data_IF_486571816652
#
_entry.id   IF_486571816652
#
_cell.length_a   1.000
_cell.length_b   1.000
_cell.length_c   1.000
_cell.angle_alpha   90.00
_cell.angle_beta   90.00
_cell.angle_gamma   90.00
#
_symmetry.space_group_name_H-M   'P 1'
#
loop_
_entity.id
_entity.type
_entity.pdbx_description
1 polymer ?
#
# COMPACT_ATOMS: atom_id res chain seq x y z
N UNK A 1 -17.69 -0.36 -9.03
CA UNK A 1 -18.03 -1.18 -8.13
C UNK A 1 -18.66 -0.46 -6.75
N UNK A 2 -19.72 -1.09 -6.02
CA UNK A 2 -20.66 -0.44 -5.15
C UNK A 2 -19.52 0.24 -3.64
N UNK A 3 -19.86 0.90 -2.63
CA UNK A 3 -19.25 1.55 -2.04
C UNK A 3 -18.72 0.72 -0.90
N UNK A 4 -19.56 -0.87 -0.47
CA UNK A 4 -19.56 -1.82 -0.07
C UNK A 4 -17.88 -2.29 -0.57
N UNK A 5 -17.68 -2.58 -1.85
CA UNK A 5 -16.88 -3.52 -2.56
C UNK A 5 -15.69 -2.16 -2.50
N UNK A 6 -15.76 -0.85 -2.43
CA UNK A 6 -14.78 0.41 -1.99
C UNK A 6 -14.28 0.13 -0.80
N UNK A 7 -15.02 -0.20 0.10
CA UNK A 7 -14.55 -0.39 1.65
C UNK A 7 -13.77 -1.21 1.66
N UNK A 8 -14.64 -2.47 1.44
CA UNK A 8 -13.95 -4.14 1.02
C UNK A 8 -12.16 -4.06 0.86
N UNK A 9 -12.79 -3.38 -0.51
CA UNK A 9 -10.78 -3.43 -0.73
C UNK A 9 -9.83 -2.39 -0.54
N UNK A 10 -10.44 -1.29 0.11
CA UNK A 10 -9.37 -0.22 1.11
C UNK A 10 -8.97 -1.30 2.68
N UNK A 11 -9.95 -2.05 2.85
CA UNK A 11 -8.91 -2.85 3.83
C UNK A 11 -7.89 -3.67 3.49
N UNK A 12 -8.31 -4.59 2.38
CA UNK A 12 -7.44 -5.40 1.91
C UNK A 12 -6.17 -4.53 1.82
N UNK A 13 -6.17 -3.78 0.76
CA UNK A 13 -4.97 -3.08 0.42
C UNK A 13 -4.38 -2.26 1.20
N UNK A 14 -4.54 -1.77 2.87
CA UNK A 14 -4.49 -1.14 3.72
C UNK A 14 -3.58 -2.62 4.58
N UNK A 15 -4.06 -3.83 4.36
CA UNK A 15 -3.30 -4.99 5.31
C UNK A 15 -2.25 -5.24 4.27
N UNK A 16 -2.19 -5.59 3.25
CA UNK A 16 -1.11 -5.57 2.41
C UNK A 16 -0.10 -4.64 2.43
N UNK A 17 -0.71 -3.85 2.58
CA UNK A 17 0.37 -2.13 3.02
C UNK A 17 1.42 -2.40 3.95
N UNK A 18 0.70 -2.78 4.98
CA UNK A 18 1.05 -2.82 6.46
C UNK A 18 1.87 -4.07 6.39
N UNK A 19 1.57 -5.48 6.07
CA UNK A 19 2.14 -6.32 5.83
C UNK A 19 3.77 -6.53 4.77
N UNK A 20 3.60 -5.39 3.83
CA UNK A 20 4.74 -5.45 3.01
C UNK A 20 5.79 -4.68 3.93
N UNK A 21 5.17 -3.54 4.66
CA UNK A 21 6.00 -2.71 5.20
C UNK A 21 6.78 -3.26 6.65
N UNK A 22 6.35 -4.46 7.65
CA UNK A 22 6.54 -5.24 8.10
C UNK A 22 7.44 -6.05 7.17
N UNK A 23 7.48 -6.52 6.69
CA UNK A 23 8.96 -7.71 5.74
C UNK A 23 9.99 -6.28 5.47
N UNK A 24 9.51 -5.46 4.93
CA UNK A 24 10.42 -4.44 4.67
C UNK A 24 11.46 -4.18 5.61
N UNK A 25 11.11 -3.56 6.99
CA UNK A 25 11.54 -3.52 8.05
C UNK A 25 12.80 -4.59 8.70
N UNK A 26 11.90 -6.17 8.87
CA UNK A 26 12.72 -7.04 8.73
C UNK A 26 13.55 -7.62 8.26
N UNK A 27 13.56 -6.93 6.60
CA UNK A 27 14.69 -7.41 5.74
C UNK A 27 15.83 -6.58 5.73
N UNK A 28 15.65 -4.89 5.97
CA UNK A 28 16.61 -4.12 6.18
C UNK A 28 17.41 -3.78 7.94
N UNK A 29 16.75 -5.08 8.77
CA UNK A 29 17.45 -5.75 9.87
C UNK A 29 19.11 -6.38 9.73
N UNK A 30 18.90 -6.98 8.39
CA UNK A 30 20.31 -7.51 8.07
C UNK A 30 20.90 -6.39 7.54
N UNK A 31 22.11 -5.88 7.56
CA UNK A 31 23.28 -5.43 7.08
C UNK A 31 23.40 -5.68 5.51
N UNK A 32 23.53 -7.25 5.03
CA UNK A 32 23.94 -7.85 4.11
C UNK A 32 22.65 -8.19 3.34
N UNK A 33 21.10 -7.85 3.52
CA UNK A 33 20.04 -7.69 2.63
C UNK A 33 20.32 -7.08 1.30
N UNK A 34 19.25 -8.15 0.20
CA UNK A 34 19.37 -7.13 -0.93
C UNK A 34 18.46 -6.10 -1.38
N UNK A 35 19.52 -5.14 -1.55
CA UNK A 35 19.27 -3.92 -2.04
C UNK A 35 18.17 -3.85 -3.01
N UNK A 36 18.27 -4.41 -4.49
CA UNK A 36 17.19 -4.54 -5.02
C UNK A 36 16.03 -4.96 -4.57
N UNK A 37 15.79 -6.26 -3.97
CA UNK A 37 14.87 -6.74 -3.10
C UNK A 37 13.92 -5.78 -2.42
N UNK A 38 14.68 -5.14 -1.43
CA UNK A 38 13.73 -3.78 -1.00
C UNK A 38 13.27 -3.02 -1.65
N UNK A 39 14.15 -2.57 -2.58
CA UNK A 39 13.59 -1.78 -3.78
C UNK A 39 12.41 -1.98 -4.51
N UNK A 40 12.60 -3.37 -4.63
CA UNK A 40 11.27 -3.69 -5.11
C UNK A 40 10.19 -3.47 -4.56
N UNK A 41 10.31 -4.45 -3.21
CA UNK A 41 8.91 -3.96 -2.43
C UNK A 41 8.77 -2.71 -1.87
N UNK A 42 9.49 -1.43 -2.11
CA UNK A 42 9.23 0.00 -1.53
C UNK A 42 8.73 0.51 -2.75
N UNK A 43 8.83 -0.18 -3.79
CA UNK A 43 8.01 0.76 -4.88
C UNK A 43 6.61 -0.34 -5.34
N UNK A 44 6.56 -1.72 -5.01
CA UNK A 44 5.23 -1.63 -4.23
C UNK A 44 4.23 -1.66 -3.26
N UNK A 45 4.79 -1.10 -2.41
CA UNK A 45 4.24 -0.60 -1.23
C UNK A 45 3.92 0.62 -1.46
N UNK A 46 4.56 1.33 -2.40
CA UNK A 46 4.14 3.23 -2.52
C UNK A 46 2.87 2.66 -4.06
N UNK A 47 2.85 2.05 -4.82
CA UNK A 47 1.83 1.30 -5.51
C UNK A 47 0.79 0.69 -4.85
N UNK A 48 1.09 0.28 -3.82
CA UNK A 48 -0.80 0.39 -2.77
C UNK A 48 -1.31 1.48 -3.04
N UNK A 49 -0.45 1.97 -1.97
CA UNK A 49 -0.59 3.28 -1.07
C UNK A 49 -1.08 4.46 -1.91
N UNK A 50 -0.86 4.58 -3.61
CA UNK A 50 -1.24 5.21 -4.64
C UNK A 50 -2.73 4.52 -4.83
N UNK A 51 -3.48 3.74 -5.19
CA UNK A 51 -4.30 2.77 -5.08
C UNK A 51 -5.28 2.93 -3.95
N UNK A 52 -4.51 3.13 -2.63
CA UNK A 52 -5.87 3.45 -1.96
C UNK A 52 -6.42 4.92 -1.72
N UNK A 53 -5.24 6.05 -2.64
CA UNK A 53 -5.49 7.15 -2.03
C UNK A 53 -6.68 7.23 -3.44
N UNK A 54 -6.37 6.63 -4.69
CA UNK A 54 -7.33 6.01 -5.25
C UNK A 54 -8.73 6.17 -5.28
N UNK A 55 -8.90 5.16 -4.37
CA UNK A 55 -9.96 4.04 -4.18
C UNK A 55 -10.89 5.06 -2.76
N UNK A 56 -9.84 5.74 -2.08
CA UNK A 56 -10.37 6.60 -1.22
C UNK A 56 -11.03 8.54 -1.99
N UNK A 57 -10.94 8.53 -2.60
CA UNK A 57 -10.97 9.58 -3.65
C UNK A 57 -12.58 9.43 -4.39
N UNK A 58 -12.67 7.87 -4.61
CA UNK A 58 -14.08 7.64 -5.22
C UNK A 58 -15.21 7.52 -4.10
N UNK A 59 -14.74 7.85 -2.79
CA UNK A 59 -15.38 7.33 -1.71
C UNK A 59 -15.74 8.88 -1.17
N UNK A 60 -15.32 10.22 -1.66
CA UNK A 60 -15.21 11.41 -1.30
C UNK A 60 -15.47 12.10 -2.42
N UNK A 61 -16.76 12.06 -2.70
CA UNK A 61 -17.26 13.01 -3.81
C UNK A 61 -16.69 14.41 -3.79
N UNK A 62 -16.23 14.47 -3.26
CA UNK A 62 -15.33 16.33 -3.48
C UNK A 62 -14.07 16.39 -2.83
N UNK A 63 -13.01 16.31 -3.04
CA UNK A 63 -11.64 16.98 -2.92
C UNK A 63 -11.56 18.24 -3.57
N UNK A 64 -11.28 19.37 -3.67
CA UNK A 64 -10.75 20.11 -4.75
C UNK A 64 -8.88 20.20 -3.75
N UNK A 65 -8.48 19.69 -4.72
CA UNK A 65 -6.85 19.64 -5.08
C UNK A 65 -6.48 21.19 -5.06
#
# INVERSE_FOLDING_TARGET
>A
MNVEEIQRRLVELDVEHRDLDAVIDMLTRDPHHDQLQVRRLKKRKLQLKDHIMLLKMQLVPDVPA
#
